data_IF_017942853735
#
_entry.id   IF_017942853735
#
_cell.length_a   1.000
_cell.length_b   1.000
_cell.length_c   1.000
_cell.angle_alpha   90.00
_cell.angle_beta   90.00
_cell.angle_gamma   90.00
#
_symmetry.space_group_name_H-M   'P 1'
#
loop_
_entity.id
_entity.type
_entity.pdbx_description
1 polymer ?
#
# COMPACT_ATOMS: atom_id res chain seq x y z
N UNK A 1 12.97 -17.81 -2.05
CA UNK A 1 11.47 -17.48 -1.86
C UNK A 1 10.63 -18.72 -1.93
N UNK A 2 9.98 -19.18 -0.93
CA UNK A 2 9.48 -20.34 -0.63
C UNK A 2 8.39 -19.88 -1.42
N UNK A 3 7.78 -20.53 -2.56
CA UNK A 3 6.67 -20.60 -3.24
C UNK A 3 5.53 -20.77 -2.13
N UNK A 4 4.79 -19.51 -1.50
CA UNK A 4 3.49 -20.18 -0.75
C UNK A 4 2.47 -20.29 -1.51
N UNK A 5 1.73 -21.48 -1.06
CA UNK A 5 0.79 -22.07 -2.11
C UNK A 5 -0.34 -20.54 -1.85
N UNK A 6 -0.82 -20.58 -3.36
CA UNK A 6 -1.22 -19.13 -3.40
C UNK A 6 -2.48 -19.48 -3.08
N UNK A 7 -2.90 -18.60 -2.13
CA UNK A 7 -4.57 -18.94 -1.64
C UNK A 7 -5.47 -17.65 -2.73
N UNK A 8 -6.36 -18.87 -2.99
CA UNK A 8 -7.51 -18.21 -3.60
C UNK A 8 -8.86 -17.80 -2.89
N UNK A 9 -9.95 -16.73 -2.83
CA UNK A 9 -11.12 -16.68 -2.56
C UNK A 9 -12.14 -16.85 -3.62
N UNK A 10 -13.14 -17.25 -3.06
CA UNK A 10 -14.34 -17.24 -4.46
C UNK A 10 -14.89 -15.46 -4.42
N UNK A 11 -15.20 -15.50 -6.17
CA UNK A 11 -15.32 -14.41 -6.76
C UNK A 11 -16.47 -13.50 -6.14
N UNK A 12 -17.50 -13.94 -4.89
CA UNK A 12 -18.57 -13.75 -4.44
C UNK A 12 -17.96 -12.95 -3.41
N UNK A 13 -17.07 -13.69 -2.69
CA UNK A 13 -16.62 -12.76 -1.69
C UNK A 13 -15.77 -12.04 -1.68
N UNK A 14 -15.14 -11.49 -2.69
CA UNK A 14 -14.37 -10.45 -3.36
C UNK A 14 -15.67 -9.26 -3.20
N UNK A 15 -16.73 -9.52 -4.05
CA UNK A 15 -17.87 -8.67 -4.64
C UNK A 15 -18.39 -7.82 -3.36
N UNK A 16 -18.65 -9.03 -2.48
CA UNK A 16 -19.33 -8.56 -0.60
C UNK A 16 -18.03 -7.56 -0.43
N UNK A 17 -16.68 -7.95 -0.06
CA UNK A 17 -15.75 -6.86 0.42
C UNK A 17 -15.82 -5.11 0.00
N UNK A 18 -15.96 -5.28 -1.50
CA UNK A 18 -15.41 -3.97 -2.46
C UNK A 18 -16.50 -2.90 -2.58
N UNK A 19 -17.63 -3.47 -2.37
CA UNK A 19 -19.11 -2.95 -2.21
C UNK A 19 -18.76 -1.79 -3.50
N UNK A 20 -18.87 -2.76 -4.55
CA UNK A 20 -18.62 -2.22 -6.18
C UNK A 20 -19.67 -3.53 -7.10
N UNK A 21 -20.23 -2.71 -7.64
CA UNK A 21 -21.42 -3.46 -8.56
C UNK A 21 -20.35 -4.98 -9.25
N UNK A 22 -20.54 -6.20 -8.92
CA UNK A 22 -20.46 -7.40 -9.61
C UNK A 22 -19.69 -7.28 -11.24
N UNK A 23 -21.35 -6.56 -11.87
CA UNK A 23 -20.95 -6.47 -13.32
C UNK A 23 -19.68 -5.26 -13.68
N UNK A 24 -19.83 -4.54 -12.89
CA UNK A 24 -18.25 -3.51 -13.13
C UNK A 24 -16.98 -4.25 -12.61
N UNK A 25 -17.06 -5.26 -11.72
CA UNK A 25 -15.76 -5.58 -11.42
C UNK A 25 -15.45 -6.64 -12.59
N UNK A 26 -16.38 -7.13 -13.51
CA UNK A 26 -16.36 -8.36 -14.16
C UNK A 26 -15.64 -7.56 -15.72
N UNK A 27 -16.75 -6.58 -15.64
CA UNK A 27 -16.02 -5.20 -17.03
C UNK A 27 -14.19 -4.76 -16.86
N UNK A 28 -13.57 -4.94 -15.94
CA UNK A 28 -12.83 -3.87 -15.42
C UNK A 28 -12.18 -4.86 -14.93
N UNK A 29 -12.19 -6.16 -14.79
CA UNK A 29 -10.86 -7.06 -13.74
C UNK A 29 -9.57 -7.21 -14.73
N UNK A 30 -9.43 -7.06 -15.43
CA UNK A 30 -7.87 -6.94 -15.89
C UNK A 30 -6.97 -5.63 -15.37
N UNK A 31 -7.78 -4.40 -14.66
CA UNK A 31 -7.35 -3.49 -14.19
C UNK A 31 -7.14 -3.71 -12.41
N UNK A 32 -7.76 -5.04 -12.14
CA UNK A 32 -7.69 -5.14 -10.29
C UNK A 32 -7.06 -6.27 -10.23
N UNK A 33 -5.24 -6.12 -10.10
CA UNK A 33 -4.36 -7.35 -9.99
C UNK A 33 -4.91 -8.03 -8.91
N UNK A 34 -4.12 -9.50 -8.88
CA UNK A 34 -4.99 -10.63 -8.88
C UNK A 34 -5.99 -11.89 -8.86
N UNK A 35 -7.18 -10.60 -10.08
CA UNK A 35 -8.54 -11.33 -10.73
C UNK A 35 -7.76 -11.78 -11.94
N UNK A 36 -8.15 -13.06 -12.16
CA UNK A 36 -7.70 -13.65 -12.98
C UNK A 36 -8.94 -14.21 -13.98
N UNK A 37 -9.47 -14.20 -15.28
CA UNK A 37 -10.54 -15.10 -15.79
C UNK A 37 -10.06 -16.20 -15.94
N UNK A 38 -10.68 -17.48 -15.93
CA UNK A 38 -10.83 -18.85 -16.17
C UNK A 38 -11.93 -19.34 -16.77
N UNK A 39 -12.19 -20.89 -17.05
CA UNK A 39 -12.96 -21.08 -18.10
C UNK A 39 -14.61 -21.38 -17.04
N UNK A 40 -13.93 -21.26 -15.65
CA UNK A 40 -15.55 -21.53 -14.86
C UNK A 40 -15.80 -20.10 -13.93
N UNK A 41 -15.11 -19.28 -14.09
CA UNK A 41 -15.56 -17.92 -14.15
C UNK A 41 -14.30 -16.93 -13.52
N UNK A 42 -13.81 -16.43 -12.45
CA UNK A 42 -12.87 -15.91 -12.03
C UNK A 42 -12.33 -16.47 -10.49
N UNK A 43 -10.58 -16.68 -11.27
CA UNK A 43 -9.73 -16.93 -10.05
C UNK A 43 -9.48 -15.57 -8.94
N UNK A 44 -9.87 -15.12 -7.82
CA UNK A 44 -9.29 -13.74 -6.76
C UNK A 44 -7.89 -14.61 -5.88
N UNK A 45 -7.01 -14.01 -5.97
CA UNK A 45 -6.03 -14.40 -4.60
C UNK A 45 -6.54 -13.59 -4.05
N UNK A 46 -6.34 -13.98 -2.50
CA UNK A 46 -6.24 -13.41 -1.20
C UNK A 46 -5.99 -12.04 -1.35
N UNK A 47 -6.17 -11.35 -0.77
CA UNK A 47 -6.05 -9.60 -0.58
C UNK A 47 -5.87 -9.28 -1.44
N UNK A 48 -6.64 -9.61 -2.54
CA UNK A 48 -6.99 -8.18 -3.59
C UNK A 48 -8.01 -7.10 -2.80
N UNK A 49 -7.40 -5.99 -3.51
CA UNK A 49 -8.18 -5.22 -3.38
C UNK A 49 -8.99 -4.53 -4.89
N UNK A 50 -9.53 -3.39 -4.78
CA UNK A 50 -10.97 -2.91 -6.11
C UNK A 50 -9.84 -1.21 -5.57
N UNK A 51 -9.34 -0.87 -7.63
CA UNK A 51 -8.52 0.42 -7.22
C UNK A 51 -9.19 1.24 -6.75
N UNK A 52 -8.19 2.11 -6.31
CA UNK A 52 -8.61 3.60 -5.69
C UNK A 52 -8.99 4.32 -7.05
N UNK A 53 -10.04 5.58 -6.84
CA UNK A 53 -10.37 6.22 -7.50
C UNK A 53 -9.19 8.05 -7.45
N UNK A 54 -8.70 7.98 -8.13
CA UNK A 54 -7.45 8.72 -7.87
C UNK A 54 -8.05 9.90 -8.56
N UNK A 55 -9.39 10.48 -9.33
CA UNK A 55 -9.37 11.45 -10.28
C UNK A 55 -9.59 12.84 -9.25
N UNK A 56 -10.12 12.66 -7.82
CA UNK A 56 -10.28 13.27 -7.27
C UNK A 56 -9.13 13.89 -6.07
N UNK A 57 -7.71 13.55 -6.52
CA UNK A 57 -6.39 13.79 -6.19
C UNK A 57 -5.68 14.59 -6.87
N UNK A 58 -5.56 15.48 -6.25
CA UNK A 58 -4.32 16.42 -7.30
C UNK A 58 -2.74 15.86 -6.60
N UNK A 59 -2.03 15.05 -7.41
CA UNK A 59 -0.46 14.53 -7.18
C UNK A 59 0.33 15.63 -6.96
N UNK A 60 0.47 16.60 -6.11
CA UNK A 60 1.42 17.41 -7.02
C UNK A 60 2.83 17.29 -5.84
N UNK A 61 3.14 16.72 -4.79
CA UNK A 61 3.79 16.77 -4.21
C UNK A 61 4.29 15.02 -3.27
N UNK A 62 5.64 15.18 -3.18
CA UNK A 62 5.79 13.62 -2.88
C UNK A 62 5.44 13.70 -1.22
N UNK A 63 5.36 14.60 -0.27
CA UNK A 63 4.58 14.28 0.59
C UNK A 63 3.30 13.78 0.64
N UNK A 64 2.13 14.45 -0.53
CA UNK A 64 1.02 14.23 -0.66
C UNK A 64 1.14 12.98 -1.65
N UNK A 65 1.63 12.25 -2.36
CA UNK A 65 2.07 10.80 -3.11
C UNK A 65 2.12 10.04 -1.55
N UNK A 66 2.44 10.21 -0.64
CA UNK A 66 3.37 9.26 0.67
C UNK A 66 1.00 9.49 1.20
N UNK A 67 0.73 10.69 1.79
CA UNK A 67 -0.36 11.00 2.50
C UNK A 67 -1.52 9.57 1.61
N UNK A 68 -1.40 9.96 -0.18
CA UNK A 68 -2.40 9.07 -0.36
C UNK A 68 -2.24 7.59 -0.58
N UNK A 69 -0.90 7.48 -0.81
CA UNK A 69 -1.02 5.83 -0.91
C UNK A 69 -0.76 5.11 1.00
N UNK A 70 -1.39 6.19 1.71
CA UNK A 70 -0.78 5.60 3.23
C UNK A 70 -2.68 5.59 3.12
N UNK A 71 -3.33 6.53 2.85
CA UNK A 71 -4.59 6.60 3.00
C UNK A 71 -5.55 5.45 2.21
N UNK A 72 -4.75 5.75 0.65
CA UNK A 72 -5.46 4.03 0.25
C UNK A 72 -4.73 2.61 0.47
N UNK A 73 -3.99 2.63 1.56
CA UNK A 73 -4.04 1.50 2.18
C UNK A 73 -5.05 1.91 3.20
N UNK A 74 -5.11 2.40 3.92
CA UNK A 74 -6.10 2.53 5.46
C UNK A 74 -7.62 2.35 4.69
N UNK A 75 -8.08 2.33 3.63
CA UNK A 75 -9.35 2.52 2.67
C UNK A 75 -9.37 1.03 2.29
N UNK A 76 -8.10 -0.07 2.45
CA UNK A 76 -8.87 -1.16 1.71
C UNK A 76 -8.33 -1.25 0.42
N UNK A 77 -8.00 -0.04 -0.35
CA UNK A 77 -7.90 0.07 -1.73
C UNK A 77 -6.73 -0.42 -2.47
N UNK A 78 -6.68 -0.59 -3.53
CA UNK A 78 -5.66 -1.00 -4.34
C UNK A 78 -4.64 0.29 -5.16
N UNK A 79 -3.31 0.62 -4.63
CA UNK A 79 -2.93 1.78 -5.48
C UNK A 79 -1.37 1.11 -5.86
N UNK A 80 -0.81 1.51 -6.83
CA UNK A 80 0.65 1.26 -7.73
C UNK A 80 1.55 2.22 -8.04
N UNK A 81 2.54 2.04 -8.23
CA UNK A 81 3.67 3.08 -9.24
C UNK A 81 3.00 4.29 -9.92
N UNK A 82 2.35 3.22 -11.21
CA UNK A 82 1.62 4.27 -12.19
C UNK A 82 0.12 5.31 -11.92
N UNK A 83 -0.30 5.04 -10.68
CA UNK A 83 -1.70 5.20 -9.93
C UNK A 83 -0.99 6.44 -9.27
N UNK A 84 0.33 6.54 -8.61
CA UNK A 84 1.02 7.65 -8.18
C UNK A 84 1.80 8.34 -9.11
N UNK A 85 2.11 8.21 -10.13
CA UNK A 85 2.94 8.75 -11.90
C UNK A 85 4.23 8.72 -10.86
N UNK A 86 4.53 7.03 -10.44
CA UNK A 86 6.32 7.41 -9.98
C UNK A 86 6.37 6.24 -11.22
N UNK A 87 8.22 5.90 -11.15
CA UNK A 87 8.54 4.90 -11.35
C UNK A 87 8.58 3.44 -10.55
N UNK A 88 8.72 2.56 -11.01
CA UNK A 88 8.40 1.39 -9.43
C UNK A 88 9.65 1.43 -8.59
N UNK A 89 10.99 1.30 -8.47
CA UNK A 89 12.07 1.97 -7.30
C UNK A 89 11.31 3.15 -7.18
N UNK A 90 10.99 4.45 -7.34
CA UNK A 90 10.12 5.46 -6.50
C UNK A 90 9.30 4.82 -5.24
N UNK A 91 8.26 4.10 -6.15
CA UNK A 91 7.07 3.72 -5.42
C UNK A 91 7.89 2.50 -3.97
N UNK A 92 8.92 1.87 -4.52
CA UNK A 92 9.14 0.68 -3.95
C UNK A 92 10.07 1.42 -2.40
N UNK A 93 10.96 2.81 -2.60
CA UNK A 93 11.08 2.91 -1.45
C UNK A 93 10.11 4.24 -0.58
N UNK A 94 9.69 4.58 -1.25
CA UNK A 94 8.23 5.07 -0.96
C UNK A 94 7.65 4.36 0.36
N UNK A 95 7.18 2.81 -0.22
CA UNK A 95 6.37 1.88 0.56
C UNK A 95 7.58 1.76 2.11
N UNK A 96 8.86 1.03 1.44
CA UNK A 96 10.12 1.19 2.30
C UNK A 96 10.20 1.70 3.16
N UNK A 97 10.15 3.57 3.28
CA UNK A 97 9.47 4.85 4.09
C UNK A 97 8.69 4.25 5.07
N UNK A 98 7.49 4.56 4.41
CA UNK A 98 6.05 4.48 5.18
C UNK A 98 6.52 3.22 5.97
N UNK A 99 6.63 1.72 5.90
CA UNK A 99 7.34 0.70 6.62
C UNK A 99 8.09 1.18 7.91
N UNK A 100 9.21 1.97 7.70
CA UNK A 100 10.56 1.91 8.55
C UNK A 100 9.83 3.37 9.48
N UNK A 101 8.98 4.07 9.18
CA UNK A 101 8.61 5.48 10.21
C UNK A 101 7.64 4.15 11.27
N UNK A 102 6.84 2.71 10.67
CA UNK A 102 5.77 2.03 11.31
C UNK A 102 4.34 2.68 10.85
N UNK A 103 4.22 3.22 9.64
CA UNK A 103 3.16 3.82 9.55
C UNK A 103 2.24 2.42 8.70
N UNK A 104 2.81 1.85 7.98
CA UNK A 104 2.22 0.72 7.35
C UNK A 104 2.89 -1.35 8.07
N UNK A 105 2.64 -2.13 7.61
CA UNK A 105 3.64 -3.07 7.83
C UNK A 105 2.88 -4.48 6.74
N UNK A 106 3.54 -5.28 5.94
CA UNK A 106 3.27 -6.71 5.35
C UNK A 106 2.09 -7.15 5.78
N UNK A 107 0.79 -7.54 5.33
CA UNK A 107 -0.38 -8.37 5.63
C UNK A 107 0.06 -10.02 5.42
N UNK A 108 1.01 -10.18 4.87
CA UNK A 108 1.22 -11.59 4.61
C UNK A 108 0.40 -12.49 3.53
N UNK A 109 -0.88 -11.20 3.01
CA UNK A 109 -1.45 -12.31 2.18
C UNK A 109 -1.04 -12.78 0.62
N UNK A 110 -1.94 -13.17 -0.29
CA UNK A 110 -1.29 -13.80 -1.55
C UNK A 110 -0.62 -12.67 -2.36
N UNK A 111 -1.71 -11.97 -2.37
CA UNK A 111 -1.27 -11.07 -3.35
C UNK A 111 -0.70 -9.61 -2.91
N UNK A 112 0.54 -9.85 -3.58
CA UNK A 112 1.57 -9.40 -3.33
C UNK A 112 1.74 -7.91 -4.16
N UNK A 113 0.97 -7.83 -4.82
CA UNK A 113 1.09 -6.75 -6.25
C UNK A 113 0.69 -4.97 -5.78
N UNK A 114 1.80 -4.13 -5.67
CA UNK A 114 1.23 -2.67 -5.04
C UNK A 114 1.56 -2.57 -3.50
N UNK A 115 0.19 -1.72 -3.85
CA UNK A 115 -0.13 -1.62 -2.50
C UNK A 115 -1.43 -2.58 -1.72
N UNK A 116 -1.36 -3.57 -2.43
CA UNK A 116 -2.43 -5.02 -1.65
C UNK A 116 -1.36 -5.89 -0.64
N UNK A 117 0.05 -5.99 -0.36
CA UNK A 117 0.93 -6.31 0.01
C UNK A 117 1.32 -6.09 1.83
N UNK A 118 0.06 -4.87 1.69
CA UNK A 118 0.61 -4.22 3.26
C UNK A 118 -1.03 -3.54 3.93
N UNK A 119 -0.82 -3.45 5.17
CA UNK A 119 -1.98 -2.97 6.00
C UNK A 119 -1.55 -1.87 6.51
N UNK A 120 -2.55 -0.91 7.22
CA UNK A 120 -1.87 0.40 7.61
C UNK A 120 -2.08 -0.15 9.16
N UNK A 121 -0.95 0.70 9.64
CA UNK A 121 -0.68 0.39 10.91
C UNK A 121 -1.78 1.46 11.64
N UNK A 122 -1.78 0.92 13.33
CA UNK A 122 -2.38 1.81 14.35
C UNK A 122 -1.92 3.25 14.41
N UNK A 123 -0.30 3.43 13.86
CA UNK A 123 -0.17 4.81 13.96
C UNK A 123 -0.41 5.58 12.67
N UNK A 124 -0.46 4.91 11.47
CA UNK A 124 -1.19 4.68 10.86
C UNK A 124 -2.28 5.75 10.68
N UNK A 125 -2.80 4.39 11.46
CA UNK A 125 -4.59 5.00 10.82
C UNK A 125 -4.40 6.82 11.90
N UNK A 126 -3.97 6.76 13.39
CA UNK A 126 -4.27 7.38 13.42
C UNK A 126 -3.53 9.21 13.12
N UNK A 127 -2.79 9.02 12.54
CA UNK A 127 -1.95 10.02 11.85
C UNK A 127 -2.74 10.64 10.23
N UNK A 128 -3.44 9.50 9.60
CA UNK A 128 -4.90 9.91 8.93
C UNK A 128 -6.23 10.51 9.75
N UNK A 129 -6.06 10.87 10.96
CA UNK A 129 -7.62 11.48 11.42
C UNK A 129 -6.66 12.88 11.75
N UNK A 130 -5.87 13.06 11.72
CA UNK A 130 -5.68 14.79 11.42
C UNK A 130 -6.10 15.48 10.16
N UNK A 131 -5.45 17.00 10.29
CA UNK A 131 -5.91 17.43 9.01
C UNK A 131 -5.00 17.00 8.06
N UNK A 132 -5.33 17.18 6.25
CA UNK A 132 -4.41 16.25 5.95
C UNK A 132 -3.20 17.42 5.56
N UNK A 133 -3.10 18.27 5.65
CA UNK A 133 -1.32 19.36 5.75
C UNK A 133 -1.15 19.13 6.38
N UNK A 134 -1.14 18.85 7.93
CA UNK A 134 -0.68 18.43 9.02
C UNK A 134 -0.15 16.92 9.06
N UNK A 135 -1.00 15.93 8.39
CA UNK A 135 -0.40 14.68 8.65
C UNK A 135 0.46 14.80 7.18
N UNK A 136 0.11 15.71 5.99
CA UNK A 136 1.50 15.45 5.12
C UNK A 136 2.54 15.83 5.75
N UNK A 137 2.96 16.62 6.77
CA UNK A 137 4.16 17.00 7.37
C UNK A 137 4.82 15.98 8.57
N UNK A 138 3.85 15.38 8.97
CA UNK A 138 3.88 14.72 10.22
C UNK A 138 4.87 13.04 9.55
N UNK A 139 4.54 12.94 7.91
CA UNK A 139 4.73 12.19 7.56
C UNK A 139 6.14 12.35 7.32
N UNK A 140 6.73 13.20 6.49
CA UNK A 140 7.70 13.78 6.26
C UNK A 140 8.85 13.92 7.79
N UNK A 141 8.38 14.37 8.67
CA UNK A 141 8.71 14.39 9.80
C UNK A 141 9.73 13.14 10.23
N UNK A 142 8.35 11.92 10.24
CA UNK A 142 8.35 10.52 11.15
C UNK A 142 9.56 10.06 9.95
N UNK A 143 9.43 9.77 8.59
CA UNK A 143 10.52 9.22 8.02
C UNK A 143 12.03 10.33 7.90
N UNK A 144 12.04 11.06 8.29
CA UNK A 144 13.46 12.02 8.50
C UNK A 144 14.03 11.61 9.79
N UNK A 145 12.86 11.78 10.88
CA UNK A 145 13.00 10.81 12.28
C UNK A 145 14.23 9.50 11.91
N UNK A 146 13.53 8.15 11.30
CA UNK A 146 14.05 7.19 11.11
C UNK A 146 15.27 6.66 10.16
N UNK A 147 15.24 7.91 9.13
CA UNK A 147 16.50 8.27 8.46
C UNK A 147 17.61 8.41 9.28
N UNK A 148 17.74 9.56 10.11
CA UNK A 148 18.31 10.26 11.12
C UNK A 148 19.01 9.23 12.11
N UNK A 149 17.75 7.89 12.60
CA UNK A 149 18.12 7.13 13.66
C UNK A 149 19.13 6.17 13.37
N UNK A 150 18.68 5.63 11.61
CA UNK A 150 19.46 4.58 11.08
C UNK A 150 20.88 5.35 10.79
N UNK A 151 21.05 6.44 10.41
CA UNK A 151 22.48 6.90 10.51
C UNK A 151 23.32 6.88 12.18
N UNK A 152 22.36 7.12 13.08
CA UNK A 152 22.85 8.12 13.95
C UNK A 152 23.54 6.39 14.88
N UNK A 153 22.54 5.15 14.62
CA UNK A 153 22.72 3.81 14.98
C UNK A 153 23.93 3.12 14.46
N UNK A 154 23.98 3.35 13.13
CA UNK A 154 25.04 2.74 12.28
C UNK A 154 26.43 3.40 12.62
N UNK A 155 26.36 4.76 12.87
CA UNK A 155 27.55 4.96 13.39
C UNK A 155 28.04 4.79 14.80
N UNK A 156 26.93 5.03 15.84
CA UNK A 156 27.74 4.18 17.48
C UNK A 156 27.84 2.62 17.29
N UNK A 157 27.42 1.64 16.49
CA UNK A 157 28.35 0.50 16.49
C UNK A 157 29.49 0.62 15.95
N UNK A 158 29.70 1.55 15.20
CA UNK A 158 30.86 1.31 14.58
C UNK A 158 32.30 1.96 15.62
N UNK A 159 31.73 3.14 16.36
CA UNK A 159 32.49 3.60 17.20
C UNK A 159 32.73 2.86 18.91
N UNK A 160 31.10 2.13 18.73
CA UNK A 160 31.49 0.65 20.19
C UNK A 160 32.18 -0.32 19.91
N UNK A 161 32.78 -0.62 18.68
CA UNK A 161 33.83 -1.76 18.31
C UNK A 161 35.17 -1.49 18.33
N UNK A 162 35.27 -0.07 18.87
CA UNK A 162 37.03 -0.08 18.28
C UNK A 162 37.27 0.54 20.08
#
# INVERSE_FOLDING_TARGET
>A
MNKKNAKYIPFEEFVEKVSVKESTIKRRYKEIPGITKTENGFAVLSGTRYPCDLHRYKLSTSAKKRYILLKTISQYQYISHKDLKLEQPQFEEMLKELIEAGLIQHNHLSNEYGANAYDCSIRGDKLLKEDEQQAEAKILNMIAETAGTFVGTVISKIYNVA
#
